data_IF_088658612027
#
_entry.id   IF_088658612027
#
_cell.length_a   1.000
_cell.length_b   1.000
_cell.length_c   1.000
_cell.angle_alpha   90.00
_cell.angle_beta   90.00
_cell.angle_gamma   90.00
#
_symmetry.space_group_name_H-M   'P 1'
#
loop_
_entity.id
_entity.type
_entity.pdbx_description
1 polymer ?
#
# COMPACT_ATOMS: atom_id res chain seq x y z
N UNK A 1 30.55 -19.54 2.83
CA UNK A 1 29.25 -19.55 2.79
C UNK A 1 28.56 -19.04 3.83
N UNK A 2 29.03 -20.07 4.81
CA UNK A 2 28.53 -19.71 6.81
C UNK A 2 28.38 -18.66 7.01
N UNK A 3 29.73 -17.73 6.75
CA UNK A 3 30.15 -16.45 7.09
C UNK A 3 29.34 -15.01 6.68
N UNK A 4 29.33 -15.23 5.69
CA UNK A 4 28.21 -14.13 4.82
C UNK A 4 26.54 -14.00 5.44
N UNK A 5 25.87 -15.61 5.21
CA UNK A 5 25.25 -15.28 6.01
C UNK A 5 24.93 -15.05 7.22
N UNK A 6 25.68 -15.63 7.88
CA UNK A 6 25.62 -14.65 9.52
C UNK A 6 25.40 -13.25 9.64
N UNK A 7 27.02 -12.48 9.10
CA UNK A 7 27.00 -10.99 8.56
C UNK A 7 25.61 -10.90 8.43
N UNK A 8 24.97 -11.37 7.10
CA UNK A 8 23.27 -10.49 6.58
C UNK A 8 22.10 -10.86 7.14
N UNK A 9 22.06 -11.80 8.03
CA UNK A 9 21.14 -11.82 9.65
C UNK A 9 21.57 -10.69 10.29
N UNK A 10 22.69 -11.04 10.71
CA UNK A 10 23.18 -9.09 11.93
C UNK A 10 22.81 -7.91 11.55
N UNK A 11 22.87 -7.77 10.06
CA UNK A 11 22.99 -6.78 9.63
C UNK A 11 21.37 -5.80 9.44
N UNK A 12 20.46 -7.06 8.87
CA UNK A 12 19.11 -7.35 8.71
C UNK A 12 18.19 -6.82 10.10
N UNK A 13 18.93 -7.57 11.52
CA UNK A 13 18.59 -7.60 12.72
C UNK A 13 18.79 -5.81 13.17
N UNK A 14 19.85 -5.43 13.09
CA UNK A 14 20.35 -4.12 13.58
C UNK A 14 19.34 -2.92 12.92
N UNK A 15 19.17 -3.04 11.43
CA UNK A 15 18.27 -2.13 10.81
C UNK A 15 17.50 -1.77 11.14
N UNK A 16 16.29 -2.86 11.11
CA UNK A 16 14.75 -3.33 11.89
C UNK A 16 14.83 -2.55 13.59
N UNK A 17 15.65 -2.49 14.43
CA UNK A 17 16.05 -2.14 15.44
C UNK A 17 15.84 -0.67 15.54
N UNK A 18 16.73 0.04 14.31
CA UNK A 18 17.18 1.67 13.85
C UNK A 18 15.78 2.03 13.32
N UNK A 19 15.20 1.46 12.70
CA UNK A 19 13.65 1.82 12.13
C UNK A 19 12.69 2.00 13.02
N UNK A 20 12.22 1.25 13.96
CA UNK A 20 11.75 1.45 14.82
C UNK A 20 11.57 2.09 15.86
N UNK A 21 12.87 2.57 16.63
CA UNK A 21 13.42 3.94 16.92
C UNK A 21 12.76 5.14 16.53
N UNK A 22 13.49 5.31 15.12
CA UNK A 22 13.28 6.28 14.56
C UNK A 22 11.41 6.18 14.22
N UNK A 23 10.86 5.56 14.50
CA UNK A 23 9.36 5.53 14.35
C UNK A 23 8.70 5.84 15.51
N UNK A 24 9.37 5.29 16.95
CA UNK A 24 9.25 5.61 17.93
C UNK A 24 9.26 7.53 18.55
N UNK A 25 10.67 7.73 17.83
CA UNK A 25 10.75 9.55 17.86
C UNK A 25 10.06 10.24 17.21
N UNK A 26 9.44 9.91 16.06
CA UNK A 26 8.34 10.80 15.25
C UNK A 26 7.45 10.60 15.82
N UNK A 27 6.65 9.52 16.22
CA UNK A 27 5.56 9.87 17.04
C UNK A 27 5.75 10.77 18.30
N UNK A 28 6.86 10.42 19.03
CA UNK A 28 6.85 11.40 20.17
C UNK A 28 7.22 13.09 19.63
N UNK A 29 7.97 13.20 18.88
CA UNK A 29 7.99 14.62 18.17
C UNK A 29 6.70 15.12 17.32
N UNK A 30 5.84 14.34 16.72
CA UNK A 30 4.37 14.66 16.47
C UNK A 30 3.53 14.99 17.95
N UNK A 31 3.85 14.20 19.01
CA UNK A 31 2.90 14.39 19.91
C UNK A 31 3.11 15.85 20.76
N UNK A 32 4.46 15.97 21.07
CA UNK A 32 5.21 17.43 21.46
C UNK A 32 4.60 18.28 20.42
N UNK A 33 4.27 18.91 19.25
CA UNK A 33 3.60 19.64 18.56
C UNK A 33 5.03 19.53 17.86
N UNK A 34 6.37 19.23 17.89
CA UNK A 34 7.79 19.50 17.08
C UNK A 34 7.75 18.24 15.29
N UNK A 35 6.53 18.95 14.47
CA UNK A 35 6.29 18.56 13.25
C UNK A 35 7.61 18.60 12.32
N UNK A 36 8.43 19.13 12.29
CA UNK A 36 10.01 19.19 11.33
C UNK A 36 10.44 17.86 12.23
N UNK A 37 10.75 17.68 13.34
CA UNK A 37 11.81 16.27 14.28
C UNK A 37 10.97 15.60 13.69
N UNK A 38 9.62 15.22 13.50
CA UNK A 38 8.59 14.27 13.52
C UNK A 38 9.01 13.94 11.43
N UNK A 39 8.74 15.07 10.88
CA UNK A 39 9.01 14.24 9.28
C UNK A 39 10.48 13.98 8.95
N UNK A 40 11.29 14.26 9.97
CA UNK A 40 12.83 14.12 9.53
C UNK A 40 12.73 12.68 10.19
N UNK A 41 12.62 12.21 11.65
CA UNK A 41 12.49 11.00 11.80
C UNK A 41 11.61 9.76 10.75
N UNK A 42 10.66 10.10 10.35
CA UNK A 42 9.70 9.16 9.57
C UNK A 42 10.66 9.36 7.62
N UNK A 43 10.87 10.56 7.48
CA UNK A 43 11.76 10.37 6.03
C UNK A 43 12.81 9.78 6.20
N UNK A 44 13.51 9.67 7.14
CA UNK A 44 14.91 8.87 7.60
C UNK A 44 14.65 7.08 7.66
N UNK A 45 13.64 6.74 8.01
CA UNK A 45 12.95 5.19 7.83
C UNK A 45 12.67 5.34 6.33
N UNK A 46 11.93 6.21 5.82
CA UNK A 46 12.00 5.75 4.12
C UNK A 46 13.53 5.99 3.43
N UNK A 47 13.96 6.60 4.20
CA UNK A 47 15.61 6.81 3.33
C UNK A 47 16.33 5.14 3.68
N UNK A 48 16.21 4.60 4.88
CA UNK A 48 16.48 3.32 4.91
C UNK A 48 16.04 2.10 4.02
N UNK A 49 14.74 2.49 3.19
CA UNK A 49 14.10 1.35 2.51
C UNK A 49 12.75 0.58 3.36
N UNK A 50 12.43 1.42 4.36
CA UNK A 50 11.49 0.47 4.88
C UNK A 50 10.18 1.57 4.59
N UNK A 51 9.19 1.00 4.31
CA UNK A 51 7.59 1.27 4.12
C UNK A 51 6.49 0.63 4.95
N UNK A 52 5.76 1.33 5.46
CA UNK A 52 4.57 0.78 5.69
C UNK A 52 3.44 1.75 5.59
N UNK A 53 2.18 1.07 6.33
CA UNK A 53 0.85 2.00 5.80
C UNK A 53 1.04 2.94 7.12
N UNK A 54 1.46 2.95 8.10
CA UNK A 54 1.26 3.02 8.95
C UNK A 54 2.23 4.58 9.20
N UNK A 55 3.39 4.17 8.83
CA UNK A 55 4.40 5.09 8.95
C UNK A 55 4.25 6.55 7.50
N UNK A 56 3.51 6.35 6.30
CA UNK A 56 3.02 7.11 5.53
C UNK A 56 1.65 7.53 6.00
N UNK A 57 0.76 7.28 6.97
CA UNK A 57 -0.40 7.47 7.64
C UNK A 57 0.06 8.92 8.49
N UNK A 58 1.40 8.38 9.46
CA UNK A 58 1.93 9.26 10.41
C UNK A 58 2.48 10.76 9.67
N UNK A 59 3.08 10.13 8.52
CA UNK A 59 3.97 11.52 7.91
C UNK A 59 3.00 12.12 6.97
N UNK A 60 2.11 11.45 6.73
CA UNK A 60 0.86 12.18 6.14
C UNK A 60 0.00 13.30 6.90
N UNK A 61 -0.16 12.88 8.26
CA UNK A 61 -1.20 13.46 9.63
C UNK A 61 0.28 14.66 9.94
N UNK A 62 1.47 14.40 9.72
CA UNK A 62 2.38 15.73 9.99
C UNK A 62 3.11 16.77 9.05
N UNK A 63 2.76 16.29 7.72
CA UNK A 63 2.57 17.40 6.80
C UNK A 63 0.72 18.31 6.70
N UNK A 64 0.01 17.54 6.96
CA UNK A 64 -0.70 18.01 7.26
C UNK A 64 -1.07 19.41 8.32
N UNK A 65 -0.68 19.05 9.62
CA UNK A 65 -0.71 19.90 10.64
C UNK A 65 0.69 20.86 10.54
N UNK A 66 1.42 20.67 9.58
CA UNK A 66 2.63 21.42 8.80
C UNK A 66 1.26 22.71 7.33
N UNK A 67 0.55 22.27 7.24
CA UNK A 67 -0.17 23.18 6.62
C UNK A 67 0.14 22.85 4.99
N UNK A 68 1.38 21.54 4.84
CA UNK A 68 1.76 21.36 3.65
C UNK A 68 0.72 20.08 2.89
N UNK A 69 -0.27 20.73 2.70
CA UNK A 69 -1.57 19.84 2.00
C UNK A 69 -0.83 19.16 1.02
N UNK A 70 0.13 19.39 0.11
CA UNK A 70 0.25 18.45 -1.32
C UNK A 70 1.32 17.22 -1.09
N UNK A 71 2.07 17.21 -0.30
CA UNK A 71 3.27 16.56 0.68
C UNK A 71 2.34 15.69 1.44
N UNK A 72 1.20 16.14 2.26
CA UNK A 72 0.09 15.11 2.99
C UNK A 72 -1.07 14.18 2.20
N UNK A 73 -1.15 14.67 0.85
CA UNK A 73 -2.21 14.28 -0.05
C UNK A 73 -1.18 13.07 -0.48
N UNK A 74 0.05 13.48 -0.57
CA UNK A 74 1.31 12.32 -1.67
C UNK A 74 1.51 11.11 -0.35
N UNK A 75 1.43 11.23 0.95
CA UNK A 75 1.62 10.10 2.06
C UNK A 75 0.56 9.98 2.39
N UNK A 76 -0.58 10.39 2.18
CA UNK A 76 -1.97 9.33 2.83
C UNK A 76 -1.93 8.81 1.38
N UNK A 77 -2.17 8.97 -0.02
CA UNK A 77 -2.06 8.23 -1.02
C UNK A 77 -1.03 6.53 -0.97
N UNK A 78 -0.04 7.20 -0.53
CA UNK A 78 1.09 5.81 -0.57
C UNK A 78 0.58 4.79 0.73
N UNK A 79 -0.01 5.51 1.97
CA UNK A 79 -0.59 4.96 3.28
C UNK A 79 -1.57 3.59 2.37
N UNK A 80 -2.52 4.27 1.64
CA UNK A 80 -3.83 3.67 0.92
C UNK A 80 -3.09 2.39 -0.06
N UNK A 81 -1.99 2.94 -1.04
CA UNK A 81 -1.41 1.66 -1.39
C UNK A 81 -0.92 0.25 -0.52
N UNK A 82 -0.62 0.67 0.39
CA UNK A 82 -0.45 -0.33 1.43
C UNK A 82 -1.41 -0.58 2.49
N UNK A 83 -2.06 -0.13 2.72
CA UNK A 83 -3.48 -0.64 3.23
C UNK A 83 -4.56 0.25 2.67
N UNK A 84 -5.52 -0.08 1.56
CA UNK A 84 -6.42 0.22 0.39
C UNK A 84 -8.12 0.46 1.74
N UNK A 85 -7.97 -0.42 2.86
CA UNK A 85 -9.06 0.08 3.37
C UNK A 85 -8.47 1.10 4.62
N UNK A 86 -7.50 1.41 4.59
CA UNK A 86 -7.72 2.20 6.07
C UNK A 86 -9.06 3.37 6.49
N UNK A 87 -9.36 3.35 7.39
CA UNK A 87 -10.76 4.56 6.73
C UNK A 87 -9.90 5.82 7.25
N UNK A 88 -9.08 6.15 8.18
CA UNK A 88 -8.77 6.81 9.11
C UNK A 88 -7.51 7.63 7.50
N UNK A 89 -6.76 6.76 6.91
CA UNK A 89 -5.90 7.80 5.81
C UNK A 89 -7.08 7.74 4.11
N UNK A 90 -8.60 7.05 4.37
CA UNK A 90 -8.96 7.62 3.58
C UNK A 90 -9.33 9.13 3.73
N UNK A 91 -9.97 9.12 4.92
CA UNK A 91 -10.87 10.49 5.53
C UNK A 91 -10.01 11.91 5.54
N UNK A 92 -8.60 11.23 6.17
CA UNK A 92 -7.69 12.56 6.29
C UNK A 92 -7.43 12.85 4.77
N UNK A 93 -7.72 11.97 3.92
CA UNK A 93 -6.95 11.95 2.07
C UNK A 93 -8.13 13.19 1.90
N UNK A 94 -9.18 13.14 1.94
CA UNK A 94 -10.47 13.53 1.21
C UNK A 94 -10.42 14.94 2.33
N UNK A 95 -10.28 14.77 3.81
CA UNK A 95 -10.32 16.56 3.78
C UNK A 95 -8.97 17.14 3.54
N UNK A 96 -7.24 16.76 3.68
CA UNK A 96 -6.66 17.53 2.94
C UNK A 96 -6.88 18.13 1.09
N UNK A 97 -7.75 17.08 0.52
CA UNK A 97 -8.11 17.42 -0.67
C UNK A 97 -9.10 18.60 -0.23
N UNK A 98 -9.97 18.87 0.25
CA UNK A 98 -11.38 19.50 0.52
C UNK A 98 -10.54 20.97 0.50
N UNK A 99 -9.05 21.13 1.55
CA UNK A 99 -8.62 21.89 1.81
C UNK A 99 -7.75 22.71 0.87
N UNK A 100 -7.72 21.99 -0.34
CA UNK A 100 -6.27 22.22 -1.59
C UNK A 100 -7.56 23.41 -1.92
N UNK A 101 -6.70 24.28 -2.77
CA UNK A 101 -7.37 25.45 -3.50
C UNK A 101 -7.62 25.02 -4.45
N UNK A 102 -6.52 24.61 -5.51
CA UNK A 102 -6.56 24.02 -7.00
C UNK A 102 -6.96 23.05 -7.01
N UNK A 103 -8.45 22.71 -7.13
CA UNK A 103 -9.51 21.69 -7.98
C UNK A 103 -9.50 21.46 -9.62
N UNK A 104 -8.47 20.45 -10.26
CA UNK A 104 -8.92 20.22 -11.00
C UNK A 104 -9.96 19.07 -11.70
N UNK A 105 -10.93 19.88 -11.62
CA UNK A 105 -12.20 19.28 -11.92
C UNK A 105 -11.91 17.85 -13.04
N UNK A 106 -11.75 16.68 -12.78
CA UNK A 106 -11.55 15.59 -13.88
C UNK A 106 -12.99 15.11 -14.51
N UNK A 107 -13.14 15.00 -15.56
CA UNK A 107 -14.46 14.68 -16.42
C UNK A 107 -14.64 13.34 -15.74
N UNK A 108 -15.55 13.07 -15.71
CA UNK A 108 -16.68 11.99 -15.41
C UNK A 108 -16.47 10.84 -16.19
N UNK A 109 -15.53 10.10 -15.82
CA UNK A 109 -15.42 9.06 -16.76
C UNK A 109 -16.40 8.05 -16.80
N UNK A 110 -16.12 6.94 -18.19
CA UNK A 110 -17.15 5.96 -18.08
C UNK A 110 -17.14 5.01 -17.29
N UNK A 111 -18.38 5.09 -16.41
CA UNK A 111 -18.75 3.99 -15.24
C UNK A 111 -18.26 2.78 -15.11
N UNK A 112 -17.96 1.72 -15.66
CA UNK A 112 -16.90 0.76 -16.03
C UNK A 112 -15.42 1.16 -15.73
N UNK A 113 -15.06 2.24 -16.34
CA UNK A 113 -13.24 2.46 -15.87
C UNK A 113 -13.50 2.86 -14.38
N UNK A 114 -14.19 3.51 -13.97
CA UNK A 114 -14.66 4.13 -12.78
C UNK A 114 -14.63 2.56 -11.46
N UNK A 115 -15.73 1.45 -11.95
CA UNK A 115 -15.77 0.44 -11.22
C UNK A 115 -14.51 -0.59 -11.08
N UNK A 116 -13.48 -0.24 -12.08
CA UNK A 116 -11.89 -0.94 -12.83
C UNK A 116 -11.35 -0.11 -11.37
N UNK A 117 -10.99 1.16 -11.63
CA UNK A 117 -10.63 1.64 -10.85
C UNK A 117 -10.75 1.15 -9.37
N UNK A 118 -11.86 1.56 -8.71
CA UNK A 118 -12.64 1.53 -7.26
C UNK A 118 -11.92 0.24 -6.93
N UNK A 119 -12.20 -0.84 -7.89
CA UNK A 119 -11.90 -2.57 -7.64
C UNK A 119 -9.82 -2.74 -7.52
N UNK A 120 -9.19 -1.79 -8.47
CA UNK A 120 -8.01 -1.75 -8.33
C UNK A 120 -7.34 -0.99 -7.19
N UNK A 121 -7.94 -0.42 -6.55
CA UNK A 121 -8.04 0.40 -5.65
C UNK A 121 -7.92 -0.34 -3.73
N UNK A 122 -9.12 -1.29 -4.14
CA UNK A 122 -9.46 -2.09 -3.08
C UNK A 122 -8.79 -3.03 -2.37
N UNK A 123 -7.72 -3.65 -3.62
CA UNK A 123 -6.88 -4.68 -3.40
C UNK A 123 -5.62 -4.64 -2.97
N UNK A 124 -5.04 -5.30 -2.05
CA UNK A 124 -3.39 -5.01 -2.28
C UNK A 124 -2.71 -6.10 -3.56
N UNK A 125 -1.73 -5.77 -3.82
CA UNK A 125 -0.92 -6.78 -4.80
C UNK A 125 -1.02 -8.03 -4.10
N UNK A 126 -0.76 -8.58 -2.86
CA UNK A 126 -0.85 -9.76 -2.67
C UNK A 126 -2.01 -10.62 -2.98
N UNK A 127 -3.26 -9.80 -2.97
CA UNK A 127 -4.80 -9.83 -3.44
C UNK A 127 -5.33 -10.30 -4.48
N UNK A 128 -4.55 -9.26 -5.46
CA UNK A 128 -4.57 -9.35 -6.58
C UNK A 128 -3.98 -10.83 -7.31
N UNK A 129 -2.16 -11.19 -6.87
CA UNK A 129 -2.22 -12.81 -6.97
C UNK A 129 -3.03 -13.43 -6.38
N UNK A 130 -3.47 -14.07 -5.81
CA UNK A 130 -4.11 -14.49 -5.07
C UNK A 130 -5.36 -15.13 -6.15
N UNK A 131 -6.19 -13.55 -6.22
CA UNK A 131 -7.26 -13.70 -7.55
C UNK A 131 -6.52 -14.54 -8.60
N UNK A 132 -5.92 -14.09 -9.21
CA UNK A 132 -5.27 -14.31 -10.63
C UNK A 132 -4.99 -15.69 -10.55
N UNK A 133 -4.40 -16.23 -9.57
CA UNK A 133 -3.83 -17.87 -9.07
C UNK A 133 -5.34 -18.52 -9.53
N UNK A 134 -6.50 -18.04 -8.40
CA UNK A 134 -7.42 -18.81 -8.36
C UNK A 134 -7.94 -18.29 -9.85
N UNK A 135 -8.09 -18.01 -10.32
CA UNK A 135 -8.86 -18.05 -11.81
C UNK A 135 -8.11 -18.86 -12.67
N UNK A 136 -6.62 -18.78 -12.24
CA UNK A 136 -5.98 -19.69 -13.58
C UNK A 136 -6.27 -21.11 -13.05
N UNK A 137 -6.28 -21.58 -11.85
CA UNK A 137 -6.72 -22.91 -11.64
C UNK A 137 -8.15 -23.28 -11.87
N UNK A 138 -8.83 -22.39 -11.74
CA UNK A 138 -10.24 -22.70 -12.32
C UNK A 138 -10.26 -22.70 -14.06
N UNK A 139 -9.86 -22.12 -14.49
CA UNK A 139 -9.66 -22.28 -16.46
C UNK A 139 -9.03 -23.60 -16.05
N UNK A 140 -8.04 -24.09 -15.58
CA UNK A 140 -7.42 -25.12 -16.03
C UNK A 140 -8.19 -26.34 -15.66
N UNK A 141 -9.08 -26.62 -14.69
CA UNK A 141 -9.93 -27.31 -14.39
C UNK A 141 -10.88 -27.80 -15.31
N UNK A 142 -11.70 -26.21 -15.57
CA UNK A 142 -12.70 -26.42 -16.72
C UNK A 142 -12.03 -27.10 -18.21
N UNK A 143 -10.95 -26.91 -18.29
CA UNK A 143 -9.94 -26.99 -19.54
C UNK A 143 -9.73 -28.80 -19.58
N UNK A 144 -9.73 -28.93 -18.55
CA UNK A 144 -9.16 -30.67 -18.13
C UNK A 144 -10.88 -31.48 -17.91
N UNK A 145 -11.88 -30.84 -17.59
CA UNK A 145 -13.12 -31.15 -17.80
C UNK A 145 -14.02 -31.47 -19.36
N UNK A 146 -13.46 -29.94 -20.00
CA UNK A 146 -13.77 -30.69 -21.18
C UNK A 146 -12.70 -31.37 -22.21
N UNK A 147 -11.94 -31.41 -21.76
CA UNK A 147 -11.01 -32.64 -22.96
C UNK A 147 -11.65 -33.99 -22.36
N UNK A 148 -11.54 -34.12 -21.30
CA UNK A 148 -12.14 -35.31 -20.78
C UNK A 148 -13.44 -35.77 -20.97
N UNK A 149 -14.43 -34.92 -20.76
CA UNK A 149 -16.03 -35.22 -21.26
C UNK A 149 -15.22 -35.65 -23.19
N UNK A 150 -14.66 -34.30 -23.74
CA UNK A 150 -14.68 -34.76 -25.09
C UNK A 150 -14.14 -36.43 -25.57
N UNK A 151 -12.91 -36.82 -24.74
CA UNK A 151 -12.43 -38.25 -25.34
C UNK A 151 -13.84 -39.48 -24.45
N UNK A 152 -14.63 -39.35 -23.43
CA UNK A 152 -15.68 -39.70 -22.94
C UNK A 152 -17.00 -39.99 -24.08
N UNK A 153 -17.13 -39.39 -24.29
CA UNK A 153 -18.40 -39.03 -25.88
C UNK A 153 -17.29 -39.98 -26.85
N UNK A 154 -16.37 -40.06 -27.45
CA UNK A 154 -15.81 -40.93 -28.60
C UNK A 154 -15.88 -42.19 -28.06
N UNK A 155 -16.33 -42.71 -26.63
CA UNK A 155 -15.61 -44.34 -26.79
C UNK A 155 -17.46 -44.46 -26.56
N UNK A 156 -18.75 -44.30 -26.62
CA UNK A 156 -19.81 -44.39 -27.18
C UNK A 156 -20.53 -44.21 -28.13
N UNK A 157 -19.82 -44.61 -29.07
CA UNK A 157 -19.97 -44.27 -30.54
C UNK A 157 -19.60 -45.71 -30.89
#
# INVERSE_FOLDING_TARGET
>A
MKIALSIFFITSFALSDGSEALFLEGNESYAKGKYEDAIQSYESILALGFESGDLYYNLGNTYYKQHSLGQAIWAYRNALKLKPRDPDAQYNLELANVRRVDRIEIPTSFFLLEEYRSLKKSLTLKEWILCGSIFLTIQAILIFFLQFGWISGQFHQ
#
